data_IF_166173878327
#
_entry.id   IF_166173878327
#
_cell.length_a   1.000
_cell.length_b   1.000
_cell.length_c   1.000
_cell.angle_alpha   90.00
_cell.angle_beta   90.00
_cell.angle_gamma   90.00
#
_symmetry.space_group_name_H-M   'P 1'
#
loop_
_entity.id
_entity.type
_entity.pdbx_description
1 polymer ?
#
# COMPACT_ATOMS: atom_id res chain seq x y z
N UNK A 1 -24.07 31.49 -36.02
CA UNK A 1 -24.14 30.36 -35.81
C UNK A 1 -23.38 29.51 -35.67
N UNK A 2 -22.60 29.59 -34.69
CA UNK A 2 -21.05 29.01 -34.01
C UNK A 2 -21.76 28.07 -32.83
N UNK A 3 -20.86 27.10 -33.37
CA UNK A 3 -21.04 25.25 -32.77
C UNK A 3 -20.23 25.73 -31.29
N UNK A 4 -20.49 25.44 -30.23
CA UNK A 4 -19.07 25.35 -29.31
C UNK A 4 -18.83 24.01 -29.52
N UNK A 5 -17.19 24.35 -29.39
CA UNK A 5 -16.39 23.36 -29.49
C UNK A 5 -15.77 22.86 -27.98
N UNK A 6 -16.39 23.27 -26.85
CA UNK A 6 -15.94 22.22 -25.25
C UNK A 6 -17.36 21.51 -24.70
N UNK A 7 -18.66 20.81 -25.53
CA UNK A 7 -19.19 19.81 -24.86
C UNK A 7 -19.06 18.42 -25.23
N UNK A 8 -17.52 18.30 -25.14
CA UNK A 8 -17.33 16.47 -25.04
C UNK A 8 -16.98 16.04 -23.59
N UNK A 9 -18.16 15.99 -23.24
CA UNK A 9 -18.19 15.10 -22.03
C UNK A 9 -17.67 13.68 -22.22
N UNK A 10 -16.26 13.41 -21.21
CA UNK A 10 -15.87 12.12 -21.34
C UNK A 10 -16.64 10.71 -21.12
N UNK A 11 -16.31 10.20 -22.43
CA UNK A 11 -17.83 8.96 -22.01
C UNK A 11 -16.92 8.19 -20.99
N UNK A 12 -17.59 7.97 -19.42
CA UNK A 12 -17.71 6.96 -18.36
C UNK A 12 -17.58 5.52 -19.45
N UNK A 13 -16.35 5.20 -19.37
CA UNK A 13 -16.17 3.81 -19.81
C UNK A 13 -16.78 2.58 -18.87
N UNK A 14 -17.58 2.32 -18.96
CA UNK A 14 -18.14 1.14 -18.23
C UNK A 14 -17.35 0.10 -17.96
N UNK A 15 -17.00 -0.61 -16.78
CA UNK A 15 -15.81 -1.73 -16.80
C UNK A 15 -16.09 -2.58 -16.96
N UNK A 16 -15.87 -3.41 -17.36
CA UNK A 16 -16.21 -5.01 -17.59
C UNK A 16 -16.91 -5.60 -16.58
N UNK A 17 -18.09 -6.71 -16.75
CA UNK A 17 -18.52 -7.05 -15.48
C UNK A 17 -18.22 -8.05 -14.43
N UNK A 18 -16.92 -8.45 -15.19
CA UNK A 18 -16.41 -9.67 -14.68
C UNK A 18 -15.21 -9.17 -13.76
N UNK A 19 -14.80 -8.09 -13.30
CA UNK A 19 -13.64 -7.66 -12.83
C UNK A 19 -14.53 -6.87 -11.35
N UNK A 20 -15.72 -7.32 -11.52
CA UNK A 20 -16.92 -6.29 -10.05
C UNK A 20 -16.88 -7.74 -9.29
N UNK A 21 -17.65 -8.47 -9.84
CA UNK A 21 -18.27 -10.03 -9.40
C UNK A 21 -16.78 -10.44 -8.31
N UNK A 22 -15.35 -10.40 -8.84
CA UNK A 22 -14.47 -11.17 -8.19
C UNK A 22 -13.92 -10.41 -6.84
N UNK A 23 -14.28 -8.87 -6.86
CA UNK A 23 -13.61 -8.43 -5.20
C UNK A 23 -14.91 -8.25 -4.18
N UNK A 24 -16.07 -8.83 -4.90
CA UNK A 24 -17.39 -8.71 -3.70
C UNK A 24 -17.49 -9.13 -2.51
N UNK A 25 -16.64 -10.42 -2.71
CA UNK A 25 -16.48 -11.67 -1.45
C UNK A 25 -14.68 -11.60 -1.01
N UNK A 26 -14.16 -10.54 -1.67
CA UNK A 26 -12.83 -10.70 -0.89
C UNK A 26 -12.86 -9.57 -0.04
N UNK A 27 -11.44 -9.49 0.59
CA UNK A 27 -11.01 -8.45 1.29
C UNK A 27 -10.12 -7.06 0.51
N UNK A 28 -10.42 -6.65 0.79
CA UNK A 28 -9.58 -5.26 0.24
C UNK A 28 -8.91 -4.55 1.41
N UNK A 29 -7.67 -4.50 1.32
CA UNK A 29 -7.05 -4.03 2.36
C UNK A 29 -5.81 -2.66 1.88
N UNK A 30 -5.98 -1.93 2.52
CA UNK A 30 -4.79 -0.63 2.98
C UNK A 30 -3.70 -0.66 4.04
N UNK A 31 -2.66 -1.08 3.73
CA UNK A 31 -1.71 -0.92 4.72
C UNK A 31 -0.89 0.38 4.89
N UNK A 32 -0.48 0.88 5.72
CA UNK A 32 0.10 2.45 5.92
C UNK A 32 -0.86 3.47 5.72
N UNK A 33 -2.28 3.05 5.50
CA UNK A 33 -3.32 3.85 5.02
C UNK A 33 -3.25 5.26 5.11
N UNK A 34 -2.56 6.34 5.50
CA UNK A 34 -2.45 7.38 5.88
C UNK A 34 -3.94 8.10 6.39
N UNK A 35 -4.23 9.23 5.51
CA UNK A 35 -5.40 9.74 5.51
C UNK A 35 -6.82 9.33 4.43
N UNK A 36 -5.69 7.98 3.92
CA UNK A 36 -6.81 7.66 2.57
C UNK A 36 -6.52 7.85 1.33
N UNK A 37 -5.77 8.75 1.34
CA UNK A 37 -5.88 8.91 -0.91
C UNK A 37 -5.99 7.59 -1.22
N UNK A 38 -4.64 6.44 -1.17
CA UNK A 38 -4.79 5.28 -1.88
C UNK A 38 -6.30 4.37 -1.86
N UNK A 39 -7.13 4.29 -0.45
CA UNK A 39 -8.36 3.43 -0.41
C UNK A 39 -9.47 4.37 -1.17
N UNK A 40 -9.32 5.90 -1.31
CA UNK A 40 -10.61 6.60 -2.68
C UNK A 40 -10.15 6.24 -3.44
N UNK A 41 -8.99 6.17 -4.03
CA UNK A 41 -8.44 5.69 -5.30
C UNK A 41 -9.10 4.38 -5.65
N UNK A 42 -8.39 3.43 -4.88
CA UNK A 42 -9.24 1.91 -4.70
C UNK A 42 -10.58 1.83 -4.67
N UNK A 43 -11.06 2.55 -3.86
CA UNK A 43 -13.10 2.60 -4.30
C UNK A 43 -13.76 3.28 -4.96
N UNK A 44 -12.74 4.34 -5.94
CA UNK A 44 -13.23 5.01 -7.30
C UNK A 44 -13.09 3.97 -8.59
N UNK A 45 -12.27 2.62 -8.22
CA UNK A 45 -11.92 1.61 -9.12
C UNK A 45 -12.62 0.83 -8.79
N UNK A 46 -12.70 -0.24 -7.96
CA UNK A 46 -13.47 -1.20 -7.77
C UNK A 46 -15.33 -0.42 -7.14
N UNK A 47 -15.44 0.48 -6.86
CA UNK A 47 -17.22 0.57 -6.91
C UNK A 47 -17.36 -0.01 -5.56
N UNK A 48 -16.50 0.15 -4.50
CA UNK A 48 -17.08 -0.38 -2.87
C UNK A 48 -15.93 0.32 -2.05
N UNK A 49 -16.23 -0.25 -0.86
CA UNK A 49 -15.54 0.62 0.34
C UNK A 49 -14.14 -0.43 0.43
N UNK A 50 -13.05 0.33 1.10
CA UNK A 50 -11.81 -0.61 1.05
C UNK A 50 -12.07 -1.33 2.94
N UNK A 51 -11.92 -2.67 2.51
CA UNK A 51 -12.35 -3.45 4.10
C UNK A 51 -11.42 -3.04 5.31
N UNK A 52 -10.22 -2.96 5.24
CA UNK A 52 -9.58 -2.51 6.05
C UNK A 52 -8.40 -1.63 5.88
N UNK A 53 -7.93 -0.73 7.06
CA UNK A 53 -7.07 0.65 6.73
C UNK A 53 -6.38 0.17 8.07
N UNK A 54 -5.08 0.03 7.98
CA UNK A 54 -3.90 0.04 9.24
C UNK A 54 -2.84 1.43 8.88
N UNK A 55 -3.05 1.42 10.05
CA UNK A 55 -1.93 2.97 10.26
C UNK A 55 -1.60 3.01 11.92
N UNK A 56 -0.10 3.78 12.23
CA UNK A 56 0.33 3.58 13.40
C UNK A 56 0.11 5.12 14.16
N UNK A 57 -0.44 6.01 13.20
CA UNK A 57 -0.97 7.35 13.42
C UNK A 57 -2.28 7.43 13.61
N UNK A 58 -2.71 7.69 14.60
CA UNK A 58 -3.74 8.09 15.25
C UNK A 58 -5.03 9.08 14.11
N UNK A 59 -4.13 10.23 13.99
CA UNK A 59 -4.69 11.08 13.77
C UNK A 59 -4.78 11.21 12.31
N UNK A 60 -3.85 10.54 11.52
CA UNK A 60 -3.97 9.76 10.48
C UNK A 60 -5.60 8.84 9.84
N UNK A 61 -5.44 8.16 10.85
CA UNK A 61 -6.66 6.89 11.26
C UNK A 61 -7.85 7.64 11.44
N UNK A 62 -7.68 8.75 12.34
CA UNK A 62 -9.06 9.60 12.14
C UNK A 62 -9.19 10.72 11.20
N UNK A 63 -8.56 11.04 10.67
CA UNK A 63 -8.81 11.40 9.01
C UNK A 63 -9.18 10.50 8.35
N UNK A 64 -9.00 9.46 7.86
CA UNK A 64 -9.23 8.34 6.81
C UNK A 64 -10.33 8.09 7.56
N UNK A 65 -10.65 7.35 8.93
CA UNK A 65 -12.61 7.31 9.15
C UNK A 65 -13.58 8.01 8.99
N UNK A 66 -13.30 9.79 8.59
CA UNK A 66 -14.05 10.59 8.14
C UNK A 66 -14.56 10.35 7.29
N UNK A 67 -13.61 9.88 5.93
CA UNK A 67 -13.63 9.62 4.61
C UNK A 67 -13.73 8.42 3.95
N UNK A 68 -13.97 7.53 4.98
CA UNK A 68 -13.85 6.12 4.56
C UNK A 68 -14.84 5.27 6.00
N UNK A 69 -16.05 5.68 6.60
CA UNK A 69 -16.72 5.41 7.52
C UNK A 69 -16.69 3.93 7.44
N UNK A 70 -17.33 2.99 6.47
CA UNK A 70 -17.51 1.50 6.02
C UNK A 70 -15.87 0.76 6.60
N UNK A 71 -15.16 1.20 6.34
CA UNK A 71 -13.83 0.27 6.74
C UNK A 71 -13.71 0.10 8.09
N UNK A 72 -12.98 -0.80 8.44
CA UNK A 72 -12.42 -1.04 9.63
C UNK A 72 -11.13 -0.85 9.77
N UNK A 73 -10.99 0.01 10.65
CA UNK A 73 -9.63 0.76 11.36
C UNK A 73 -8.77 -0.20 12.29
N UNK A 74 -7.46 -0.31 11.84
CA UNK A 74 -6.26 0.06 13.40
C UNK A 74 -5.29 0.70 13.45
N UNK A 75 -5.53 1.45 14.94
CA UNK A 75 -4.36 2.01 15.12
C UNK A 75 -3.57 1.29 15.42
N UNK A 76 -2.69 0.60 14.94
CA UNK A 76 -1.18 0.15 15.44
C UNK A 76 -0.21 -0.04 14.62
N UNK A 77 0.64 -0.62 15.05
CA UNK A 77 1.72 -0.63 14.03
C UNK A 77 1.91 -1.96 12.90
N UNK A 78 2.17 -2.02 11.84
CA UNK A 78 1.69 -3.24 11.03
C UNK A 78 2.55 -4.16 11.71
N UNK A 79 3.25 -4.57 11.96
CA UNK A 79 3.84 -5.60 12.93
C UNK A 79 3.32 -5.91 13.92
N UNK A 80 2.93 -5.48 14.10
CA UNK A 80 1.66 -5.83 15.48
C UNK A 80 0.75 -6.89 14.87
N UNK A 81 0.01 -6.40 13.80
CA UNK A 81 -1.82 -6.52 13.48
C UNK A 81 -1.13 -7.91 13.00
N UNK A 82 -1.79 -8.72 13.35
CA UNK A 82 -2.07 -10.65 12.39
C UNK A 82 -2.86 -10.31 11.53
N UNK A 83 -1.96 -10.66 10.18
CA UNK A 83 -2.66 -10.90 9.23
C UNK A 83 -3.73 -11.74 8.98
N UNK A 84 -3.74 -13.06 9.88
CA UNK A 84 -5.01 -14.20 10.08
C UNK A 84 -5.90 -14.11 10.62
N UNK A 85 -5.56 -13.11 12.03
CA UNK A 85 -7.02 -12.46 12.95
C UNK A 85 -7.53 -11.67 12.15
N UNK A 86 -6.47 -9.81 11.27
CA UNK A 86 -7.22 -9.13 10.96
C UNK A 86 -8.19 -9.56 9.64
N UNK A 87 -8.05 -10.98 8.99
CA UNK A 87 -9.01 -11.27 7.96
C UNK A 87 -9.86 -12.28 8.46
N UNK A 88 -10.27 -12.49 9.32
CA UNK A 88 -10.93 -13.51 9.84
C UNK A 88 -10.87 -14.67 8.50
N UNK A 89 -10.16 -15.30 8.31
CA UNK A 89 -10.45 -15.99 7.22
C UNK A 89 -11.13 -15.93 5.74
N UNK A 90 -11.14 -14.70 5.87
CA UNK A 90 -11.64 -14.03 4.45
C UNK A 90 -11.15 -14.35 3.12
N UNK A 91 -10.65 -14.42 2.07
CA UNK A 91 -9.98 -14.89 1.21
C UNK A 91 -9.52 -13.06 1.20
N UNK A 92 -8.14 -12.80 0.58
CA UNK A 92 -8.05 -11.38 -0.06
C UNK A 92 -7.75 -11.04 -1.34
N UNK A 93 -8.12 -9.68 -1.78
CA UNK A 93 -8.67 -9.63 -3.26
C UNK A 93 -7.44 -8.69 -3.61
N UNK A 94 -7.28 -7.78 -2.79
CA UNK A 94 -6.14 -6.88 -3.05
C UNK A 94 -5.46 -6.34 -2.04
N UNK A 95 -4.34 -6.17 -1.49
CA UNK A 95 -3.61 -5.64 -0.31
C UNK A 95 -2.63 -4.41 -0.92
N UNK A 96 -2.83 -3.58 -0.64
CA UNK A 96 -2.04 -2.32 -0.97
C UNK A 96 -1.14 -1.87 0.13
N UNK A 97 0.22 -1.42 -0.01
CA UNK A 97 0.95 -0.89 0.62
C UNK A 97 1.73 0.11 0.32
N UNK A 98 2.23 1.02 1.35
CA UNK A 98 2.70 2.29 0.64
C UNK A 98 3.54 2.61 2.10
N UNK A 99 4.71 1.63 2.27
CA UNK A 99 5.69 1.89 3.40
C UNK A 99 6.46 2.92 3.23
N UNK A 100 7.35 3.66 4.54
CA UNK A 100 7.37 4.93 4.52
C UNK A 100 8.64 4.91 3.56
N UNK A 101 8.98 5.90 2.99
CA UNK A 101 9.99 5.94 1.48
C UNK A 101 11.32 6.78 2.21
N UNK A 102 11.72 7.34 3.11
CA UNK A 102 12.00 8.30 4.00
C UNK A 102 13.07 8.05 3.81
N UNK A 103 13.67 6.89 4.02
CA UNK A 103 15.43 6.22 4.21
C UNK A 103 15.85 5.43 2.69
N UNK A 104 14.92 5.63 1.73
CA UNK A 104 15.70 5.39 0.29
C UNK A 104 15.30 6.75 -0.44
N UNK A 105 13.97 7.62 0.11
CA UNK A 105 13.92 9.01 -0.88
C UNK A 105 15.77 9.69 -0.98
N UNK A 106 16.26 10.36 -2.02
CA UNK A 106 17.26 11.35 -2.29
C UNK A 106 16.97 12.75 -1.08
N UNK A 107 15.57 13.14 -1.04
CA UNK A 107 15.42 14.72 -0.45
C UNK A 107 16.01 13.92 1.22
N UNK A 108 16.49 13.02 2.00
CA UNK A 108 17.10 12.70 3.23
C UNK A 108 18.32 13.57 3.43
N UNK A 109 19.00 13.72 2.41
CA UNK A 109 20.67 14.39 2.89
C UNK A 109 21.40 12.81 3.07
N UNK A 110 21.89 13.36 4.60
CA UNK A 110 23.42 12.65 5.09
C UNK A 110 22.70 12.15 6.10
N UNK A 111 22.06 12.17 6.66
CA UNK A 111 21.01 11.52 8.09
C UNK A 111 21.54 9.83 8.00
N UNK A 112 21.89 9.53 8.99
CA UNK A 112 21.78 8.24 9.44
C UNK A 112 20.92 7.33 9.34
N UNK A 113 20.89 6.13 8.54
CA UNK A 113 19.66 4.98 7.89
C UNK A 113 19.36 4.44 8.88
N UNK A 114 17.63 4.47 9.48
CA UNK A 114 17.41 3.68 10.90
C UNK A 114 16.88 2.24 10.19
N UNK A 115 17.12 1.20 10.50
CA UNK A 115 17.06 -0.07 10.09
C UNK A 115 15.62 -0.58 10.51
N UNK A 116 15.33 0.01 11.14
CA UNK A 116 13.32 -0.11 11.65
C UNK A 116 12.60 0.45 10.38
N UNK A 117 13.08 1.50 9.71
CA UNK A 117 12.36 2.12 8.50
C UNK A 117 12.33 1.28 6.72
N UNK A 118 13.62 0.60 7.00
CA UNK A 118 14.14 0.06 5.81
C UNK A 118 13.31 -1.93 6.00
N UNK A 119 13.22 -2.06 7.41
CA UNK A 119 12.08 -3.06 7.96
C UNK A 119 10.81 -3.17 7.08
N UNK A 120 10.07 -2.15 7.22
CA UNK A 120 8.67 -2.17 6.75
C UNK A 120 8.44 -2.46 5.66
N UNK A 121 8.84 -2.68 4.44
CA UNK A 121 8.85 -3.23 3.28
C UNK A 121 8.98 -4.92 3.31
N UNK A 122 9.24 -5.81 4.83
CA UNK A 122 8.89 -7.19 4.94
C UNK A 122 7.91 -7.43 5.46
N UNK A 123 6.71 -6.63 5.77
CA UNK A 123 5.41 -6.62 6.44
C UNK A 123 4.71 -7.17 5.01
N UNK A 124 5.05 -6.47 3.63
CA UNK A 124 4.79 -7.49 2.53
C UNK A 124 4.56 -8.29 2.91
N UNK A 125 6.11 -8.93 2.65
CA UNK A 125 6.17 -10.81 2.70
C UNK A 125 5.15 -11.22 3.56
N UNK A 126 5.02 -10.84 4.60
CA UNK A 126 4.33 -11.69 6.20
C UNK A 126 3.09 -11.52 5.99
N UNK A 127 2.66 -10.77 5.21
CA UNK A 127 1.05 -10.31 4.73
C UNK A 127 1.07 -11.44 3.46
N UNK A 128 1.41 -11.64 2.85
CA UNK A 128 2.20 -12.85 1.32
C UNK A 128 1.72 -14.05 1.70
N UNK A 129 2.66 -14.23 2.59
CA UNK A 129 3.25 -15.56 3.34
C UNK A 129 1.52 -16.12 3.99
N UNK A 130 0.94 -14.97 4.82
CA UNK A 130 -0.18 -15.58 5.89
C UNK A 130 -1.75 -15.60 5.15
N UNK A 131 -1.65 -14.91 4.10
CA UNK A 131 -3.13 -14.23 3.88
C UNK A 131 -3.57 -14.77 2.05
N UNK A 132 -2.00 -14.71 1.54
CA UNK A 132 -1.90 -14.79 0.36
C UNK A 132 -3.21 -14.14 -0.97
N UNK A 133 -3.16 -12.47 -0.67
CA UNK A 133 -3.62 -11.58 -1.17
C UNK A 133 -3.07 -12.32 -3.16
N UNK A 134 -4.21 -12.43 -3.37
CA UNK A 134 -4.95 -12.39 -5.38
C UNK A 134 -3.91 -11.11 -6.16
N UNK A 135 -3.94 -10.39 -5.67
CA UNK A 135 -3.20 -8.90 -5.77
C UNK A 135 -2.22 -8.11 -4.78
N UNK A 136 -1.39 -8.04 -4.83
CA UNK A 136 -0.46 -7.16 -4.00
C UNK A 136 -0.29 -5.82 -4.87
N UNK A 137 -0.14 -4.59 -4.24
CA UNK A 137 0.87 -3.98 -4.67
C UNK A 137 1.18 -2.96 -3.71
N UNK A 138 2.55 -2.39 -4.27
CA UNK A 138 3.55 -1.60 -3.66
C UNK A 138 3.72 -0.17 -4.13
N UNK A 139 3.53 0.54 -3.18
CA UNK A 139 3.84 2.38 -3.74
C UNK A 139 5.20 2.47 -2.90
N UNK A 140 6.11 2.79 -3.50
CA UNK A 140 7.46 3.27 -3.03
C UNK A 140 7.92 4.68 -3.53
N UNK A 141 9.24 4.42 -3.26
CA UNK A 141 9.87 5.83 -4.76
C UNK A 141 11.00 5.17 -5.03
N UNK A 142 11.25 5.52 -6.79
CA UNK A 142 12.30 4.89 -7.60
C UNK A 142 13.46 4.39 -6.86
N UNK A 143 13.59 5.12 -5.73
CA UNK A 143 15.13 4.67 -5.01
C UNK A 143 14.91 3.25 -4.41
N UNK A 144 13.82 2.77 -3.94
CA UNK A 144 13.71 1.78 -3.45
C UNK A 144 14.11 0.74 -4.14
N UNK A 145 14.47 0.32 -5.34
CA UNK A 145 14.98 -0.42 -5.95
C UNK A 145 16.54 -0.92 -5.97
N UNK A 146 17.16 0.32 -5.16
CA UNK A 146 18.46 0.07 -4.85
C UNK A 146 18.70 -0.20 -3.42
N UNK A 147 17.78 -0.46 -2.91
CA UNK A 147 17.65 -1.06 -0.97
C UNK A 147 18.96 -2.01 -1.23
N UNK A 148 20.03 -2.27 -0.62
CA UNK A 148 21.11 -3.25 -0.44
C UNK A 148 21.48 -3.00 1.10
N UNK A 149 22.30 -3.92 1.39
CA UNK A 149 22.45 -3.85 2.93
C UNK A 149 23.34 -2.81 3.70
N UNK A 150 23.35 -2.39 4.79
CA UNK A 150 24.13 -1.39 5.49
C UNK A 150 25.50 -1.64 6.39
N UNK A 151 26.48 -1.13 5.85
CA UNK A 151 27.50 -1.55 6.63
C UNK A 151 28.06 -0.34 7.11
N UNK A 152 28.21 -0.04 8.31
CA UNK A 152 29.16 1.20 9.30
C UNK A 152 28.13 2.64 9.61
N UNK A 153 26.45 1.36 9.31
CA UNK A 153 25.14 2.73 9.50
C UNK A 153 25.19 3.28 8.00
N UNK A 154 25.63 3.12 6.76
CA UNK A 154 25.62 3.60 5.58
C UNK A 154 25.01 2.27 4.49
N UNK A 155 24.47 2.33 3.52
CA UNK A 155 24.23 1.49 2.54
C UNK A 155 25.79 1.57 1.80
N UNK A 156 26.01 0.60 1.54
CA UNK A 156 27.12 0.00 0.86
C UNK A 156 26.73 -0.14 -0.99
N UNK A 157 27.58 0.69 -1.48
CA UNK A 157 27.05 1.00 -2.67
C UNK A 157 27.64 -0.42 -3.68
N UNK A 158 28.53 -1.27 -3.18
CA UNK A 158 29.23 -2.20 -3.98
C UNK A 158 28.07 -2.90 -4.20
N UNK A 159 27.33 -3.38 -3.19
CA UNK A 159 25.48 -4.25 -3.16
C UNK A 159 24.22 -3.75 -2.79
N UNK A 160 24.43 -2.66 -4.00
CA UNK A 160 23.26 -1.51 -4.59
C UNK A 160 22.60 -2.90 -4.58
N UNK A 161 21.01 -2.40 -4.71
CA UNK A 161 20.24 -3.19 -4.60
C UNK A 161 19.94 -5.02 -4.37
N UNK A 162 20.70 -5.01 -3.90
CA UNK A 162 20.86 -6.52 -3.15
C UNK A 162 19.60 -7.24 -2.35
N UNK A 163 19.60 -6.73 -1.60
CA UNK A 163 18.29 -6.55 -0.55
C UNK A 163 17.24 -6.64 -1.08
N UNK A 164 16.65 -5.38 -2.13
CA UNK A 164 16.19 -5.35 -2.71
C UNK A 164 15.26 -6.59 -3.91
N UNK A 165 16.53 -7.31 -4.44
CA UNK A 165 16.14 -8.87 -5.24
C UNK A 165 16.54 -9.65 -4.12
N UNK A 166 16.67 -9.79 -3.21
CA UNK A 166 16.52 -11.24 -2.46
C UNK A 166 14.90 -10.53 -2.05
N UNK A 167 14.56 -9.62 -1.45
CA UNK A 167 13.06 -9.25 -0.72
C UNK A 167 12.04 -9.53 -2.25
N UNK A 168 12.17 -9.06 -2.92
CA UNK A 168 11.30 -9.16 -4.45
C UNK A 168 11.05 -10.48 -4.72
N UNK A 169 12.03 -11.55 -4.77
CA UNK A 169 12.46 -13.08 -5.14
C UNK A 169 11.40 -14.09 -3.89
N UNK A 170 11.01 -12.90 -2.64
CA UNK A 170 10.33 -13.84 -2.14
C UNK A 170 8.78 -13.84 -2.36
N UNK A 171 8.47 -12.67 -2.84
CA UNK A 171 7.20 -12.50 -3.32
C UNK A 171 6.36 -13.74 -4.60
#
# INVERSE_FOLDING_TARGET
>A
MTASLFDRRPRRRSRPPAIRASFDQELVIDSFAGGGGASAGIEAAIGRPVDIAINHDAEAIAQHAINHPETRHYVEDVWKVDPLEACQGRPVGLAWFSPDCCHFSRAKGTTPVRKEIRGLAWVVIRWAQAVRPRVIVLENVEEFETWGPVVDGRPCPARRGETFRYWHAKL
#
